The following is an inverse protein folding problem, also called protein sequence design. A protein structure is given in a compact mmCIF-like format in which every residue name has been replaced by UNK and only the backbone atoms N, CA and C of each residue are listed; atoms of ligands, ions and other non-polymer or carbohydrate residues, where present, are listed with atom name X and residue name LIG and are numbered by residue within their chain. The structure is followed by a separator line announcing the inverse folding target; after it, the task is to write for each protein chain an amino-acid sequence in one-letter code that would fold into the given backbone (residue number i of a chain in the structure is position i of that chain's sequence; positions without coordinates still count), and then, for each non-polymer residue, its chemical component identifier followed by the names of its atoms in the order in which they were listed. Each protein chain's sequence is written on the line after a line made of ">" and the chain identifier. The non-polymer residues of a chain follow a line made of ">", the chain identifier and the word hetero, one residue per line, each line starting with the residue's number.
data_IF_874007858109
#
_entry.id   IF_874007858109
#
_cell.length_a   1.000
_cell.length_b   1.000
_cell.length_c   1.000
_cell.angle_alpha   90.00
_cell.angle_beta   90.00
_cell.angle_gamma   90.00
#
_symmetry.space_group_name_H-M   'P 1'
#
loop_
_entity.id
_entity.type
_entity.pdbx_description
1 polymer ?
#
# COMPACT_ATOMS: atom_id res chain seq x y z
N UNK A 1 -2.56 9.05 19.89
CA UNK A 1 -1.54 7.72 20.45
C UNK A 1 -0.96 7.33 19.26
N UNK A 2 -1.47 6.96 17.85
CA UNK A 2 -0.51 6.76 17.14
C UNK A 2 1.01 6.93 16.60
N UNK A 3 0.62 8.78 15.78
CA UNK A 3 1.95 9.20 15.49
C UNK A 3 2.89 9.62 16.10
N UNK A 4 3.40 9.37 17.47
CA UNK A 4 4.09 8.75 18.56
C UNK A 4 5.27 7.80 18.17
N UNK A 5 4.50 6.74 17.81
CA UNK A 5 5.50 6.07 17.31
C UNK A 5 5.91 6.11 16.01
N UNK A 6 5.37 6.33 14.66
CA UNK A 6 6.20 7.03 13.64
C UNK A 6 6.86 7.46 13.66
N UNK A 7 6.74 9.00 14.47
CA UNK A 7 7.87 9.71 14.72
C UNK A 7 9.05 9.44 15.70
N UNK A 8 9.11 8.70 16.82
CA UNK A 8 10.12 7.97 17.05
C UNK A 8 10.92 7.05 15.82
N UNK A 9 9.94 6.22 15.36
CA UNK A 9 10.55 5.47 14.06
C UNK A 9 11.72 6.31 13.02
N UNK A 10 10.98 7.79 13.04
CA UNK A 10 11.71 8.21 12.15
C UNK A 10 13.00 9.23 13.38
N UNK A 11 13.07 9.74 13.82
CA UNK A 11 14.45 9.58 15.11
C UNK A 11 14.99 9.01 15.21
N UNK A 12 14.46 7.46 15.32
CA UNK A 12 15.28 6.20 15.19
C UNK A 12 16.09 5.98 13.58
N UNK A 13 15.35 6.06 12.75
CA UNK A 13 15.78 6.29 11.62
C UNK A 13 17.09 7.34 11.40
N UNK A 14 17.02 8.49 11.85
CA UNK A 14 17.87 10.02 11.64
C UNK A 14 19.20 9.17 12.93
N UNK A 15 18.80 8.85 13.88
CA UNK A 15 20.26 8.80 15.45
C UNK A 15 20.88 7.47 14.12
N UNK A 16 20.45 6.52 14.15
CA UNK A 16 21.11 5.28 13.65
C UNK A 16 21.30 4.48 12.22
N UNK A 17 20.55 5.07 11.79
CA UNK A 17 20.59 4.67 10.11
C UNK A 17 21.57 5.01 8.92
N UNK A 18 22.25 4.35 8.01
CA UNK A 18 23.26 4.37 7.24
C UNK A 18 22.70 5.42 5.63
N UNK A 19 23.53 6.38 5.66
CA UNK A 19 23.14 7.07 4.29
C UNK A 19 23.31 5.98 3.24
N UNK A 20 22.18 5.87 2.28
CA UNK A 20 22.60 5.04 0.69
C UNK A 20 22.05 5.78 0.13
N UNK A 21 22.59 5.91 -1.50
CA UNK A 21 21.89 6.05 -2.44
C UNK A 21 21.06 5.50 -3.09
N UNK A 22 19.98 6.12 -3.76
CA UNK A 22 18.94 6.20 -4.22
C UNK A 22 18.93 6.05 -5.87
N UNK A 23 17.66 5.63 -6.53
CA UNK A 23 17.85 5.97 -8.54
C UNK A 23 17.35 7.48 -8.52
N UNK A 24 16.56 8.32 -7.33
CA UNK A 24 16.53 9.58 -7.66
C UNK A 24 17.74 10.33 -7.32
N UNK A 25 18.77 10.38 -7.23
CA UNK A 25 20.07 10.72 -6.55
C UNK A 25 19.41 11.73 -5.55
N UNK A 26 18.92 11.48 -4.48
CA UNK A 26 18.11 12.29 -3.42
C UNK A 26 19.28 11.87 -2.40
N UNK A 27 19.34 10.46 -2.02
CA UNK A 27 19.52 9.58 -1.45
C UNK A 27 18.89 9.47 -0.31
N UNK A 28 19.19 8.43 1.04
CA UNK A 28 18.22 8.64 1.72
C UNK A 28 18.91 7.90 2.68
N UNK A 29 17.82 7.77 4.12
CA UNK A 29 18.96 7.01 5.46
C UNK A 29 18.02 6.05 5.63
N UNK A 30 18.27 4.77 5.60
CA UNK A 30 17.88 3.63 6.21
C UNK A 30 18.60 2.91 7.40
N UNK A 31 17.30 2.24 7.85
CA UNK A 31 17.99 1.20 9.42
C UNK A 31 16.77 0.01 9.45
N UNK A 32 17.25 -1.40 9.65
CA UNK A 32 16.46 -2.39 9.54
C UNK A 32 15.33 -2.62 10.98
N UNK A 33 14.52 -3.06 10.45
CA UNK A 33 13.50 -3.21 12.24
C UNK A 33 13.00 -2.51 12.86
N UNK A 34 11.84 -1.54 12.01
CA UNK A 34 11.36 -0.47 12.90
C UNK A 34 9.95 -1.38 12.60
N UNK A 35 9.19 -1.62 13.75
CA UNK A 35 7.99 -2.23 13.77
C UNK A 35 6.80 -0.98 15.03
N UNK A 36 5.21 -0.85 14.17
CA UNK A 36 4.76 -0.19 14.93
C UNK A 36 2.73 -0.59 14.78
N UNK A 37 2.81 -0.89 16.19
CA UNK A 37 1.25 -1.21 16.37
C UNK A 37 0.36 -0.05 15.99
N UNK A 38 -0.58 -0.22 15.52
CA UNK A 38 -1.78 1.09 15.39
C UNK A 38 -3.13 -0.12 15.91
N UNK A 39 -3.79 1.40 16.65
CA UNK A 39 -5.07 0.21 16.99
C UNK A 39 -5.99 0.75 16.03
N UNK A 40 -7.04 0.09 14.95
CA UNK A 40 -8.09 0.54 14.64
C UNK A 40 -9.64 0.29 15.07
N UNK A 41 -9.45 0.11 16.53
CA UNK A 41 -10.61 0.07 17.22
C UNK A 41 -11.61 1.23 17.40
N UNK A 42 -12.98 0.98 17.14
CA UNK A 42 -13.61 2.29 17.00
C UNK A 42 -13.64 3.35 16.18
N UNK A 43 -13.50 2.61 14.51
CA UNK A 43 -13.16 3.12 13.81
C UNK A 43 -12.39 4.49 13.10
N UNK A 44 -11.05 3.67 14.08
CA UNK A 44 -9.68 4.70 13.99
C UNK A 44 -8.90 4.84 13.04
N UNK A 45 -8.56 5.52 12.32
CA UNK A 45 -7.45 5.69 11.15
C UNK A 45 -5.71 6.08 11.09
N UNK A 46 -4.60 5.69 11.33
CA UNK A 46 -3.45 6.17 11.69
C UNK A 46 -3.54 6.96 10.69
N UNK A 47 -4.14 8.39 10.86
CA UNK A 47 -3.10 9.72 9.73
C UNK A 47 -2.42 10.35 10.49
N UNK A 48 -1.34 11.17 9.73
CA UNK A 48 -0.33 12.02 10.45
C UNK A 48 -0.87 13.45 10.51
N UNK A 49 -0.42 13.95 11.81
CA UNK A 49 -0.95 15.23 11.85
C UNK A 49 0.12 15.96 12.06
N UNK A 50 1.34 16.03 11.92
CA UNK A 50 2.67 16.50 11.90
C UNK A 50 2.64 17.09 10.63
N UNK A 51 2.17 16.60 9.36
CA UNK A 51 1.66 16.69 8.00
C UNK A 51 0.96 16.58 7.65
N UNK A 52 0.45 17.54 6.50
CA UNK A 52 -0.57 17.88 5.78
C UNK A 52 -0.89 16.73 5.31
N UNK A 53 -2.06 15.52 5.26
CA UNK A 53 -2.13 14.36 4.34
C UNK A 53 -3.32 14.35 3.53
N UNK A 54 -3.63 14.94 2.45
CA UNK A 54 -5.05 14.56 2.27
C UNK A 54 -5.05 13.02 1.94
N UNK A 55 -6.01 12.62 2.52
CA UNK A 55 -6.38 10.99 3.26
C UNK A 55 -7.34 10.78 1.73
N UNK A 56 -8.03 11.00 0.76
CA UNK A 56 -9.15 10.97 -0.28
C UNK A 56 -7.96 10.62 -0.99
N UNK A 57 -6.79 11.04 -1.35
CA UNK A 57 -6.15 10.33 -2.72
C UNK A 57 -5.47 8.95 -2.17
N UNK A 58 -5.12 8.22 -1.29
CA UNK A 58 -4.37 7.46 -0.69
C UNK A 58 -5.97 6.06 -0.50
N UNK A 59 -6.86 6.80 0.02
CA UNK A 59 -8.39 6.17 -0.22
C UNK A 59 -8.92 5.84 -1.58
N UNK A 60 -8.96 6.96 -2.29
CA UNK A 60 -8.90 6.68 -3.95
C UNK A 60 -8.68 5.86 -4.51
N UNK A 61 -6.95 5.74 -4.46
CA UNK A 61 -6.48 5.04 -4.85
C UNK A 61 -6.66 3.23 -4.51
N UNK A 62 -6.56 3.19 -2.87
CA UNK A 62 -7.01 1.96 -2.69
C UNK A 62 -8.40 1.17 -3.19
N UNK A 63 -9.27 1.57 -3.00
CA UNK A 63 -10.81 1.69 -3.61
C UNK A 63 -10.78 1.10 -5.26
N UNK A 64 -9.53 1.61 -5.79
CA UNK A 64 -9.31 1.58 -7.09
C UNK A 64 -8.71 0.25 -7.36
N UNK A 65 -7.79 -0.38 -6.66
CA UNK A 65 -7.15 -1.34 -6.46
C UNK A 65 -8.11 -2.25 -6.45
N UNK A 66 -8.84 -2.49 -4.87
CA UNK A 66 -9.70 -3.33 -4.86
C UNK A 66 -11.13 -3.43 -5.91
N UNK A 67 -11.19 -2.94 -6.79
CA UNK A 67 -12.39 -2.66 -8.09
C UNK A 67 -11.51 -3.48 -9.02
N UNK A 68 -10.14 -4.09 -9.50
CA UNK A 68 -9.26 -4.37 -10.21
C UNK A 68 -8.63 -3.01 -11.23
N UNK A 69 -8.68 -1.94 -10.89
CA UNK A 69 -8.00 -0.51 -11.27
C UNK A 69 -6.96 -0.72 -11.88
N UNK A 70 -6.61 -0.28 -12.90
CA UNK A 70 -5.18 -0.72 -13.91
C UNK A 70 -4.90 0.27 -14.82
N UNK A 71 -6.20 1.06 -15.15
CA UNK A 71 -5.69 2.53 -15.70
C UNK A 71 -6.00 3.79 -15.33
N UNK A 72 -4.56 4.76 -15.53
CA UNK A 72 -4.35 6.02 -14.85
C UNK A 72 -5.42 6.96 -14.71
N UNK A 73 -5.99 6.86 -15.83
CA UNK A 73 -7.24 7.68 -16.40
C UNK A 73 -8.46 7.37 -15.42
N UNK A 74 -8.34 6.47 -14.24
CA UNK A 74 -9.68 6.13 -14.03
C UNK A 74 -9.52 6.67 -12.36
N UNK A 75 -8.20 7.33 -12.39
CA UNK A 75 -8.04 7.82 -11.16
C UNK A 75 -8.26 9.52 -11.37
N UNK A 76 -8.16 10.03 -10.35
CA UNK A 76 -8.51 11.79 -10.14
C UNK A 76 -7.23 12.75 -10.20
N UNK A 77 -6.17 11.67 -9.18
CA UNK A 77 -4.43 12.18 -8.99
C UNK A 77 -3.45 11.40 -9.76
N UNK A 78 -2.85 12.22 -10.13
CA UNK A 78 -1.53 12.11 -11.27
C UNK A 78 -0.55 11.29 -10.63
N UNK A 79 -0.59 10.70 -9.50
CA UNK A 79 0.00 9.57 -8.63
C UNK A 79 1.01 8.78 -9.75
N UNK A 80 0.23 8.45 -10.94
CA UNK A 80 -0.05 7.31 -11.50
C UNK A 80 0.69 7.28 -12.84
N UNK A 81 0.56 8.49 -12.84
CA UNK A 81 0.89 9.10 -15.28
C UNK A 81 2.25 8.85 -15.85
N UNK A 82 3.14 9.18 -14.56
CA UNK A 82 4.54 8.43 -15.27
C UNK A 82 5.24 7.24 -15.26
N UNK A 83 3.82 6.35 -15.00
CA UNK A 83 4.02 5.00 -15.29
C UNK A 83 3.46 4.63 -16.23
N UNK A 84 2.14 5.32 -16.63
CA UNK A 84 1.32 4.48 -17.58
C UNK A 84 1.50 4.78 -19.09
N UNK A 85 1.30 4.37 -19.40
CA UNK A 85 1.42 4.05 -21.42
C UNK A 85 1.06 4.94 -22.10
N UNK A 86 0.48 5.70 -23.32
CA UNK A 86 -0.17 6.29 -23.90
C UNK A 86 -1.59 6.59 -23.57
N UNK A 87 -2.43 5.16 -23.63
CA UNK A 87 -3.43 4.90 -23.35
C UNK A 87 -3.56 4.99 -22.06
N UNK A 88 -3.24 5.35 -20.89
CA UNK A 88 -3.36 5.17 -19.45
C UNK A 88 -2.85 3.72 -19.28
N UNK A 89 -2.66 2.87 -19.45
CA UNK A 89 -2.52 1.68 -19.04
C UNK A 89 -1.43 1.48 -18.03
N UNK A 90 -1.48 0.99 -17.14
CA UNK A 90 -0.26 0.44 -15.82
C UNK A 90 0.20 -1.16 -16.16
N UNK A 91 -0.52 -2.13 -16.71
CA UNK A 91 -0.44 -3.57 -16.91
C UNK A 91 -0.98 -3.89 -15.66
N UNK A 92 0.19 -5.03 -15.32
CA UNK A 92 -0.94 -5.93 -14.06
C UNK A 92 0.14 -5.54 -12.50
N UNK A 93 -0.35 -4.03 -12.53
CA UNK A 93 0.05 -3.59 -11.01
C UNK A 93 -1.20 -4.21 -10.09
N UNK A 94 -1.06 -3.83 -8.82
CA UNK A 94 -1.83 -3.95 -7.30
C UNK A 94 -3.37 -4.54 -7.81
N UNK A 95 -3.92 -4.15 -8.53
CA UNK A 95 -5.75 -4.04 -8.59
C UNK A 95 -5.96 -5.03 -9.60
N UNK A 96 -5.15 -5.35 -11.00
CA UNK A 96 -4.78 -6.90 -11.16
C UNK A 96 -4.28 -7.88 -10.25
N UNK A 97 -3.43 -7.65 -9.79
CA UNK A 97 -2.67 -8.96 -9.33
C UNK A 97 -3.53 -9.69 -7.91
N UNK A 98 -4.24 -8.66 -7.16
CA UNK A 98 -5.25 -8.91 -6.03
C UNK A 98 -6.32 -9.43 -6.83
N UNK A 99 -6.99 -8.85 -7.78
CA UNK A 99 -8.61 -9.17 -8.37
C UNK A 99 -8.42 -10.51 -9.29
N UNK A 100 -6.95 -11.37 -9.53
CA UNK A 100 -6.85 -12.14 -10.29
C UNK A 100 -7.03 -11.43 -12.10
N UNK A 101 -7.19 -10.55 -12.36
CA UNK A 101 -7.67 -10.19 -13.34
C UNK A 101 -6.53 -10.83 -14.45
N UNK A 102 -6.18 -11.02 -15.67
CA UNK A 102 -4.83 -11.58 -16.31
C UNK A 102 -4.80 -12.87 -16.62
N UNK A 103 -4.10 -13.46 -16.31
CA UNK A 103 -3.16 -14.28 -16.51
C UNK A 103 -3.77 -15.18 -15.25
N UNK A 104 -3.80 -14.66 -13.89
CA UNK A 104 -4.31 -15.37 -13.03
C UNK A 104 -5.62 -15.55 -12.58
N UNK A 105 -6.31 -17.08 -12.70
CA UNK A 105 -7.90 -17.32 -12.39
C UNK A 105 -8.48 -17.21 -11.12
N UNK A 106 -7.36 -16.59 -10.42
CA UNK A 106 -7.51 -16.51 -8.49
C UNK A 106 -7.89 -15.29 -8.67
N UNK A 107 -9.11 -14.71 -7.84
CA UNK A 107 -9.62 -13.41 -7.02
C UNK A 107 -9.10 -13.72 -5.82
N UNK A 108 -7.57 -13.04 -5.68
CA UNK A 108 -7.08 -12.91 -4.24
C UNK A 108 -8.24 -12.31 -3.00
N UNK A 109 -8.98 -11.55 -3.64
CA UNK A 109 -9.58 -10.41 -2.13
C UNK A 109 -10.86 -10.74 -2.15
N UNK A 110 -11.41 -12.06 -3.07
CA UNK A 110 -12.58 -12.71 -2.73
C UNK A 110 -12.31 -13.87 -2.01
N UNK A 111 -11.50 -14.63 -2.18
CA UNK A 111 -10.93 -15.87 -1.21
C UNK A 111 -10.31 -15.69 -0.12
N UNK A 112 -10.22 -14.31 0.09
CA UNK A 112 -9.52 -13.95 1.93
C UNK A 112 -11.20 -13.73 2.27
N UNK A 113 -11.90 -13.01 1.65
CA UNK A 113 -13.11 -12.62 2.42
C UNK A 113 -13.90 -13.90 2.53
N UNK A 114 -13.96 -14.84 1.93
CA UNK A 114 -14.57 -15.93 2.07
C UNK A 114 -14.16 -17.16 2.91
N UNK A 115 -12.73 -17.21 3.45
CA UNK A 115 -11.74 -17.99 3.97
C UNK A 115 -12.08 -16.94 5.16
N UNK A 116 -12.03 -15.65 5.55
CA UNK A 116 -12.23 -14.86 6.66
C UNK A 116 -13.66 -15.20 7.65
N UNK A 117 -14.76 -15.61 6.42
CA UNK A 117 -16.32 -15.89 7.05
C UNK A 117 -16.56 -17.63 7.20
N UNK A 118 -15.22 -18.15 6.95
CA UNK A 118 -15.67 -19.87 7.14
C UNK A 118 -14.43 -19.88 8.31
N UNK A 119 -13.23 -19.68 8.58
CA UNK A 119 -12.23 -19.93 9.55
C UNK A 119 -11.28 -18.47 9.52
N UNK A 120 -12.27 -17.45 10.54
CA UNK A 120 -11.44 -16.35 10.95
C UNK A 120 -10.03 -16.25 11.96
N UNK A 121 -9.74 -17.45 11.86
CA UNK A 121 -8.58 -18.25 12.44
C UNK A 121 -7.67 -18.50 12.16
N UNK A 122 -7.49 -19.02 10.56
CA UNK A 122 -6.41 -19.64 9.37
C UNK A 122 -5.37 -18.47 9.19
N UNK A 123 -3.99 -19.07 9.32
CA UNK A 123 -3.13 -19.46 9.21
C UNK A 123 -2.85 -18.62 7.49
N UNK A 124 -3.86 -19.17 6.76
CA UNK A 124 -3.63 -19.27 5.73
C UNK A 124 -4.54 -17.70 4.82
N UNK A 125 -5.06 -16.74 5.48
CA UNK A 125 -5.27 -15.34 4.66
C UNK A 125 -4.42 -14.77 4.12
N UNK A 126 -3.95 -14.80 2.61
CA UNK A 126 -2.98 -14.01 2.52
C UNK A 126 -3.15 -13.73 0.78
N UNK A 127 -2.69 -12.48 0.89
CA UNK A 127 -3.16 -11.28 -0.89
C UNK A 127 -1.80 -11.06 -1.21
N UNK A 128 -1.17 -11.60 -1.96
CA UNK A 128 0.50 -11.06 -2.69
C UNK A 128 0.18 -9.97 -3.97
N UNK A 129 0.77 -9.04 -3.94
CA UNK A 129 1.34 -8.70 -4.86
C UNK A 129 2.63 -8.93 -5.78
N UNK A 130 3.09 -9.95 -5.39
CA UNK A 130 4.44 -9.97 -5.74
C UNK A 130 3.98 -11.00 -6.78
N UNK A 131 4.44 -10.42 -8.09
CA UNK A 131 4.90 -11.62 -9.38
C UNK A 131 6.23 -11.80 -9.70
N UNK A 132 6.94 -12.91 -9.58
CA UNK A 132 8.24 -12.78 -10.05
C UNK A 132 8.45 -12.70 -11.65
#
# INVERSE_FOLDING_TARGET
>A
MTERQYLSALNYVCAVGDDVTDRTGVGARWAPGVSMKFWLHGGMVPLLQTKKIDWRVPLDELLWFIRGGHNAKELKSKIWDAWAGPDGDLGPIYGVQWRGLGSSTTDQLVKVVDGLREDPHSRRHVVSAWIP
#
